data_IF_394568757936
#
_entry.id   IF_394568757936
#
_cell.length_a   1.000
_cell.length_b   1.000
_cell.length_c   1.000
_cell.angle_alpha   90.00
_cell.angle_beta   90.00
_cell.angle_gamma   90.00
#
_symmetry.space_group_name_H-M   'P 1'
#
loop_
_entity.id
_entity.type
_entity.pdbx_description
1 polymer ?
#
# COMPACT_ATOMS: atom_id res chain seq x y z
N UNK A 1 18.75 -4.99 -0.59
CA UNK A 1 19.61 -4.62 0.42
C UNK A 1 19.89 -3.21 0.83
N UNK A 2 19.85 -3.09 2.41
CA UNK A 2 19.50 -1.68 2.95
C UNK A 2 20.85 -1.06 3.11
N UNK A 3 22.05 -1.67 2.50
CA UNK A 3 23.13 -0.59 2.33
C UNK A 3 23.87 -0.37 3.42
N UNK A 4 24.19 1.12 3.83
CA UNK A 4 24.80 1.35 4.98
C UNK A 4 23.63 2.04 5.70
N UNK A 5 21.98 2.18 5.48
CA UNK A 5 21.29 2.46 6.42
C UNK A 5 21.22 1.30 7.51
N UNK A 6 21.02 2.32 9.00
CA UNK A 6 21.10 1.33 10.36
C UNK A 6 19.51 0.97 10.07
N UNK A 7 19.13 -0.91 10.54
CA UNK A 7 17.99 -1.09 10.79
C UNK A 7 18.12 -0.81 12.16
N UNK A 8 16.74 0.01 12.65
CA UNK A 8 16.25 -0.01 13.72
C UNK A 8 15.41 -1.06 14.76
N UNK A 9 14.72 -1.44 13.70
CA UNK A 9 13.65 -2.62 14.51
C UNK A 9 13.61 -3.62 13.13
N UNK A 10 13.61 -5.03 13.44
CA UNK A 10 13.13 -5.81 12.67
C UNK A 10 11.95 -5.68 12.28
N UNK A 11 11.04 -5.30 12.74
CA UNK A 11 9.84 -5.14 12.41
C UNK A 11 9.33 -3.72 12.58
N UNK A 12 8.05 -3.50 13.79
CA UNK A 12 7.41 -2.41 13.91
C UNK A 12 8.36 -1.80 14.78
N UNK A 13 9.02 -0.51 14.78
CA UNK A 13 9.43 -0.07 16.00
C UNK A 13 8.62 0.75 16.73
N UNK A 14 9.41 0.55 18.02
CA UNK A 14 9.12 1.55 19.36
C UNK A 14 9.17 2.95 19.54
N UNK A 15 8.63 3.54 20.07
CA UNK A 15 9.22 5.23 20.10
C UNK A 15 9.83 5.34 20.64
N UNK A 16 10.49 4.44 21.90
CA UNK A 16 12.11 4.12 22.41
C UNK A 16 12.91 4.17 21.37
N UNK A 17 12.29 3.60 20.42
CA UNK A 17 14.11 3.12 19.12
C UNK A 17 13.81 4.67 17.76
N UNK A 18 12.59 5.41 17.56
CA UNK A 18 12.14 6.58 16.96
C UNK A 18 13.16 7.65 18.44
N UNK A 19 12.97 7.77 19.19
CA UNK A 19 13.37 8.76 19.87
C UNK A 19 14.76 8.85 20.11
N UNK A 20 15.20 7.43 20.57
CA UNK A 20 16.72 7.31 20.63
C UNK A 20 17.97 7.80 19.22
N UNK A 21 17.26 7.70 17.80
CA UNK A 21 17.98 8.35 16.79
C UNK A 21 17.42 10.12 16.83
N UNK A 22 16.48 10.70 16.86
CA UNK A 22 16.07 11.98 17.06
C UNK A 22 15.94 12.25 15.31
N UNK A 23 15.25 11.53 14.74
CA UNK A 23 14.45 12.04 13.42
C UNK A 23 14.30 13.29 13.06
N UNK A 24 13.97 13.59 12.31
CA UNK A 24 13.10 14.60 11.96
C UNK A 24 11.87 15.09 11.75
N UNK A 25 11.66 13.34 10.49
CA UNK A 25 10.46 12.76 9.94
C UNK A 25 10.46 11.40 10.07
N UNK A 26 9.59 10.77 10.25
CA UNK A 26 8.95 9.27 10.24
C UNK A 26 7.54 9.52 9.52
N UNK A 27 7.93 8.52 7.85
CA UNK A 27 7.18 8.25 7.08
C UNK A 27 6.87 6.87 7.01
N UNK A 28 5.49 6.30 7.34
CA UNK A 28 4.97 5.00 7.60
C UNK A 28 3.73 4.64 7.18
N UNK A 29 2.98 3.66 7.10
CA UNK A 29 1.09 3.72 7.20
C UNK A 29 0.19 3.19 8.58
N UNK A 30 -0.30 2.91 8.54
CA UNK A 30 -1.03 2.39 9.59
C UNK A 30 -1.04 0.96 9.14
N UNK A 31 -0.90 -0.02 10.27
CA UNK A 31 -0.52 -1.19 9.66
C UNK A 31 0.41 -1.75 9.35
N UNK A 32 1.55 -0.32 8.71
CA UNK A 32 2.91 -0.51 8.20
C UNK A 32 3.64 0.48 9.08
N UNK A 33 3.73 0.23 9.95
CA UNK A 33 4.95 1.21 10.77
C UNK A 33 4.12 1.56 12.20
N UNK A 34 2.90 2.35 12.12
CA UNK A 34 1.51 2.75 12.60
C UNK A 34 0.59 2.05 13.01
N UNK A 35 -0.45 2.28 14.26
CA UNK A 35 -1.58 1.94 15.04
C UNK A 35 -2.25 2.49 15.28
N UNK A 36 -3.20 2.62 14.94
CA UNK A 36 -4.31 3.91 15.90
C UNK A 36 -4.41 3.49 17.03
N UNK A 37 -3.99 4.44 17.95
CA UNK A 37 -4.04 4.83 19.03
C UNK A 37 -3.17 3.70 19.74
N UNK A 38 -1.85 3.09 19.08
CA UNK A 38 -0.95 2.71 19.64
C UNK A 38 0.24 3.90 19.99
N UNK A 39 1.41 3.49 20.56
CA UNK A 39 2.17 4.10 20.76
C UNK A 39 3.27 4.82 19.62
N UNK A 40 3.17 4.45 18.74
CA UNK A 40 3.68 5.24 17.07
C UNK A 40 2.64 5.70 16.62
N UNK A 41 2.45 6.75 16.52
CA UNK A 41 1.49 8.07 15.62
C UNK A 41 1.79 9.33 15.11
N UNK A 42 1.17 9.77 14.57
CA UNK A 42 1.39 11.77 14.23
C UNK A 42 1.66 12.25 15.45
N UNK A 43 0.31 11.98 16.95
CA UNK A 43 -0.12 12.38 17.65
C UNK A 43 1.23 11.93 18.85
N UNK A 44 1.81 10.96 18.90
CA UNK A 44 2.64 10.70 20.22
C UNK A 44 4.21 11.36 19.46
N UNK A 45 4.39 10.87 18.53
CA UNK A 45 5.94 11.24 17.91
C UNK A 45 5.60 13.21 18.07
N UNK A 46 4.74 13.76 17.28
CA UNK A 46 4.90 15.37 17.45
C UNK A 46 5.42 15.65 18.84
N UNK A 47 5.19 15.75 20.20
CA UNK A 47 5.85 16.06 21.27
C UNK A 47 7.52 15.84 21.21
N UNK A 48 7.50 15.11 20.73
CA UNK A 48 9.46 14.70 20.28
C UNK A 48 9.51 15.74 19.01
N UNK A 49 9.48 16.55 18.48
CA UNK A 49 9.29 17.31 17.22
C UNK A 49 9.38 15.97 15.95
N UNK A 50 8.97 15.23 16.02
CA UNK A 50 9.10 14.21 14.78
C UNK A 50 8.37 14.29 14.04
N UNK A 51 8.02 15.05 12.78
CA UNK A 51 7.29 14.99 11.71
C UNK A 51 6.68 13.86 11.15
N UNK A 52 5.74 13.69 10.68
CA UNK A 52 5.03 12.71 10.00
C UNK A 52 4.22 12.94 9.26
N UNK A 53 4.35 11.86 7.91
CA UNK A 53 3.89 11.82 6.83
C UNK A 53 2.84 10.14 6.69
N UNK A 54 1.85 10.43 6.72
CA UNK A 54 1.11 8.77 6.72
C UNK A 54 0.85 8.67 5.72
N UNK A 55 1.19 7.31 5.22
CA UNK A 55 0.70 6.47 3.40
C UNK A 55 -0.78 6.78 3.52
N UNK A 56 -1.39 7.32 2.34
CA UNK A 56 -2.40 8.25 2.45
C UNK A 56 -3.60 6.51 2.10
N UNK A 57 -3.25 5.44 1.11
CA UNK A 57 -3.79 4.50 1.64
C UNK A 57 -4.42 3.78 2.72
N UNK A 58 -3.32 3.78 3.52
CA UNK A 58 -3.49 3.32 5.04
C UNK A 58 -4.55 4.18 5.83
N UNK A 59 -4.88 5.22 5.80
CA UNK A 59 -5.50 6.17 6.06
C UNK A 59 -7.27 5.45 5.84
N UNK A 60 -7.65 4.92 5.30
CA UNK A 60 -8.85 3.94 5.97
C UNK A 60 -9.08 3.36 7.16
N UNK A 61 -8.23 3.01 7.75
CA UNK A 61 -8.01 2.56 9.25
C UNK A 61 -8.76 3.63 9.72
N UNK A 62 -8.55 5.00 9.66
CA UNK A 62 -9.57 6.13 10.12
C UNK A 62 -10.58 6.55 9.80
N UNK A 63 -10.38 6.44 8.65
CA UNK A 63 -11.95 7.02 7.75
C UNK A 63 -12.48 5.76 6.61
N UNK A 64 -13.33 5.05 6.96
CA UNK A 64 -13.91 3.97 5.88
C UNK A 64 -14.91 4.30 4.66
N UNK A 65 -15.12 5.63 5.10
CA UNK A 65 -15.66 6.15 3.50
C UNK A 65 -15.15 6.37 2.82
N UNK A 66 -13.47 6.19 2.65
CA UNK A 66 -12.89 6.53 1.52
C UNK A 66 -13.20 4.89 0.45
N UNK A 67 -12.84 5.97 -1.04
CA UNK A 67 -12.80 5.30 -2.21
C UNK A 67 -12.44 4.42 -2.35
N UNK A 68 -12.36 3.15 -3.33
CA UNK A 68 -11.84 2.07 -3.60
C UNK A 68 -10.17 2.51 -4.32
N UNK A 69 -9.48 1.97 -3.76
CA UNK A 69 -7.77 2.67 -3.84
C UNK A 69 -7.44 2.68 -5.80
N UNK A 70 -6.70 3.72 -5.83
CA UNK A 70 -6.05 3.81 -6.71
C UNK A 70 -4.89 4.16 -7.09
N UNK A 71 -4.18 4.37 -8.28
CA UNK A 71 -2.86 4.54 -8.25
C UNK A 71 -2.61 5.94 -7.96
N UNK A 72 -3.38 6.82 -8.49
CA UNK A 72 -3.64 8.33 -7.33
C UNK A 72 -2.91 8.53 -6.29
N UNK A 73 -3.27 7.08 -5.25
CA UNK A 73 -2.81 7.32 -4.04
C UNK A 73 -1.47 7.36 -3.75
N UNK A 74 -0.91 6.72 -4.75
CA UNK A 74 0.97 6.39 -4.82
C UNK A 74 1.59 7.98 -6.00
N UNK A 75 0.49 8.08 -6.43
CA UNK A 75 1.54 9.50 -7.01
C UNK A 75 1.32 10.26 -6.14
N UNK A 76 0.15 10.56 -5.48
CA UNK A 76 0.03 11.56 -4.47
C UNK A 76 1.03 11.69 -3.31
N UNK A 77 1.41 10.65 -3.26
CA UNK A 77 2.30 10.15 -1.77
C UNK A 77 3.81 10.74 -2.23
N UNK A 78 4.02 9.92 -3.60
CA UNK A 78 5.68 10.25 -3.80
C UNK A 78 5.70 12.31 -4.47
N UNK A 79 4.31 12.26 -4.82
CA UNK A 79 4.04 14.00 -4.91
C UNK A 79 4.33 15.12 -3.30
N UNK A 80 3.86 14.43 -2.75
CA UNK A 80 3.90 15.11 -0.90
C UNK A 80 5.14 14.67 -0.63
N UNK A 81 6.13 13.83 -0.65
CA UNK A 81 7.51 13.31 -0.41
C UNK A 81 8.53 14.44 -1.44
N UNK A 82 8.32 14.38 -2.51
CA UNK A 82 9.40 15.37 -3.05
C UNK A 82 9.15 17.14 -2.59
N UNK A 83 7.45 17.14 -2.61
CA UNK A 83 7.60 18.52 -1.83
C UNK A 83 8.56 18.69 -0.68
N UNK A 84 8.28 17.45 0.07
CA UNK A 84 8.77 17.62 2.07
C UNK A 84 10.83 17.26 1.61
N UNK A 85 11.35 16.70 0.75
CA UNK A 85 12.53 16.68 0.28
C UNK A 85 13.04 17.78 -0.58
N UNK A 86 12.44 18.63 -1.16
CA UNK A 86 12.94 19.51 -1.68
C UNK A 86 13.08 18.49 -3.42
N UNK A 87 12.47 17.50 -3.64
CA UNK A 87 12.65 17.16 -5.23
C UNK A 87 11.27 16.71 -5.53
N UNK A 88 10.84 18.00 -5.77
CA UNK A 88 9.19 17.86 -6.80
C UNK A 88 9.70 17.45 -8.40
N UNK A 89 10.80 18.38 -8.97
CA UNK A 89 10.96 17.59 -9.94
C UNK A 89 11.36 16.38 -10.30
N UNK A 90 12.04 15.75 -9.92
CA UNK A 90 12.30 14.11 -9.43
C UNK A 90 10.76 13.46 -9.26
N UNK A 91 10.33 13.83 -8.07
CA UNK A 91 9.12 13.19 -7.89
C UNK A 91 7.42 12.93 -9.13
N UNK A 92 7.72 14.47 -10.12
CA UNK A 92 7.06 14.89 -11.12
C UNK A 92 7.47 13.51 -12.33
N UNK A 93 8.63 13.47 -12.76
CA UNK A 93 9.76 12.97 -13.43
C UNK A 93 9.07 11.66 -13.12
N UNK A 94 9.11 11.08 -12.06
CA UNK A 94 8.46 9.78 -11.55
C UNK A 94 7.52 9.58 -12.08
N UNK A 95 6.56 10.12 -11.39
CA UNK A 95 4.81 9.65 -11.61
C UNK A 95 4.74 9.86 -13.01
N UNK A 96 4.61 10.92 -14.23
CA UNK A 96 5.02 10.94 -15.37
C UNK A 96 5.47 9.61 -16.11
N UNK A 97 6.86 8.79 -15.63
CA UNK A 97 6.89 8.03 -16.28
C UNK A 97 6.19 6.54 -15.95
N UNK A 98 5.80 6.34 -14.68
CA UNK A 98 4.76 5.67 -14.52
C UNK A 98 3.00 5.59 -14.99
N UNK A 99 2.86 7.10 -15.15
CA UNK A 99 1.88 7.14 -16.26
C UNK A 99 1.73 6.97 -17.46
N UNK A 100 2.80 7.32 -17.60
CA UNK A 100 3.07 6.64 -19.45
C UNK A 100 3.10 5.07 -19.55
N UNK A 101 4.04 4.66 -18.22
CA UNK A 101 4.10 3.62 -18.61
C UNK A 101 2.78 2.34 -18.58
N UNK A 102 1.67 3.24 -17.68
CA UNK A 102 0.64 2.30 -17.49
C UNK A 102 -0.20 2.30 -19.01
N UNK A 103 -0.33 4.04 -19.43
CA UNK A 103 -1.26 4.14 -20.70
C UNK A 103 -0.63 3.49 -22.02
N UNK A 104 0.92 2.90 -21.84
CA UNK A 104 1.14 2.09 -22.84
C UNK A 104 0.62 0.58 -22.68
N UNK A 105 0.77 -0.04 -21.13
CA UNK A 105 0.28 -1.47 -20.65
C UNK A 105 -1.26 -0.98 -21.24
N UNK A 106 -2.00 0.13 -20.97
CA UNK A 106 -3.74 -0.22 -21.40
C UNK A 106 -3.78 -0.14 -22.57
N UNK A 107 -2.97 0.64 -23.12
CA UNK A 107 -2.99 0.43 -25.07
C UNK A 107 -3.02 -0.70 -25.55
N UNK A 108 -1.77 -1.91 -24.57
CA UNK A 108 -1.58 -3.35 -25.65
C UNK A 108 -2.88 -4.17 -24.65
N UNK A 109 -3.56 -3.88 -23.76
CA UNK A 109 -4.59 -4.58 -23.42
C UNK A 109 -5.60 -4.69 -24.37
N UNK A 110 -6.35 -3.30 -24.68
CA UNK A 110 -7.21 -2.86 -25.79
C UNK A 110 -8.83 -3.16 -24.79
N UNK A 111 -9.09 -3.82 -25.39
CA UNK A 111 -11.01 -4.40 -25.16
C UNK A 111 -11.15 -5.43 -24.47
N UNK A 112 -9.58 -6.06 -24.32
CA UNK A 112 -10.31 -7.47 -23.59
C UNK A 112 -10.83 -7.55 -22.56
N UNK A 113 -11.43 -8.43 -21.88
CA UNK A 113 -12.00 -8.67 -20.93
C UNK A 113 -10.88 -8.97 -19.85
N UNK A 114 -11.65 -8.32 -18.68
CA UNK A 114 -10.72 -8.60 -17.26
C UNK A 114 -10.35 -9.84 -17.24
N UNK A 115 -8.87 -10.40 -16.86
CA UNK A 115 -8.40 -11.18 -16.22
C UNK A 115 -9.34 -11.30 -14.72
N UNK A 116 -9.87 -12.52 -14.37
CA UNK A 116 -10.14 -12.67 -12.65
C UNK A 116 -8.97 -13.13 -11.98
N UNK A 117 -8.33 -12.24 -11.20
CA UNK A 117 -7.26 -12.64 -10.49
C UNK A 117 -7.30 -12.59 -8.75
N UNK A 118 -6.67 -13.46 -8.73
CA UNK A 118 -6.47 -13.86 -6.93
C UNK A 118 -5.11 -13.51 -6.63
N UNK A 119 -5.33 -12.49 -5.50
CA UNK A 119 -3.99 -12.05 -4.67
C UNK A 119 -3.81 -13.36 -3.75
N UNK A 120 -3.40 -13.80 -3.01
CA UNK A 120 -2.96 -14.45 -2.02
C UNK A 120 -1.28 -13.86 -1.34
N UNK A 121 -1.77 -13.65 -0.04
CA UNK A 121 -0.59 -12.89 0.60
C UNK A 121 0.28 -14.32 1.48
N UNK A 122 -1.01 -14.96 1.83
CA UNK A 122 -0.42 -15.75 3.59
C UNK A 122 -1.73 -16.71 3.77
N UNK A 123 -1.81 -17.38 4.61
CA UNK A 123 -2.42 -18.40 5.49
C UNK A 123 -2.70 -19.60 5.05
N UNK A 124 -3.09 -20.85 5.90
CA UNK A 124 -3.06 -22.12 5.44
C UNK A 124 -4.73 -22.18 5.21
N UNK A 125 -5.15 -22.28 6.56
CA UNK A 125 -6.55 -22.53 6.85
C UNK A 125 -7.80 -21.48 5.89
N UNK A 126 -7.25 -20.21 6.23
CA UNK A 126 -7.74 -18.87 5.43
C UNK A 126 -6.84 -17.63 4.58
N UNK A 127 -7.23 -18.34 3.16
CA UNK A 127 -6.04 -17.07 2.55
C UNK A 127 -6.46 -15.49 3.53
N UNK A 128 -5.04 -14.69 3.51
CA UNK A 128 -5.24 -13.33 3.89
C UNK A 128 -4.96 -12.92 2.27
N UNK A 129 -5.79 -11.67 2.16
CA UNK A 129 -6.00 -11.54 0.74
C UNK A 129 -6.09 -9.90 0.73
N UNK A 130 -6.36 -8.96 -0.39
CA UNK A 130 -6.23 -7.59 -0.38
C UNK A 130 -7.87 -7.13 -1.35
N UNK A 131 -8.60 -6.74 -0.33
CA UNK A 131 -9.50 -6.73 -0.62
C UNK A 131 -9.80 -4.80 -1.40
N UNK A 132 -10.94 -3.92 -1.24
CA UNK A 132 -11.27 -2.92 -2.01
C UNK A 132 -10.03 -1.83 -1.93
N UNK A 133 -9.69 -1.58 -0.70
CA UNK A 133 -8.93 -0.39 -0.55
C UNK A 133 -7.43 -0.74 -0.57
N UNK A 134 -7.28 -1.87 -1.04
CA UNK A 134 -5.63 -2.12 -0.94
C UNK A 134 -5.04 -1.27 -2.17
N UNK A 135 -3.78 -1.40 -2.54
CA UNK A 135 -3.10 -0.89 -3.40
C UNK A 135 -2.94 -2.08 -4.39
N UNK A 136 -2.86 -2.92 -4.35
CA UNK A 136 -3.07 -4.52 -5.48
C UNK A 136 -4.21 -4.40 -6.12
N UNK A 137 -5.19 -3.77 -5.33
CA UNK A 137 -6.75 -3.94 -6.15
C UNK A 137 -6.79 -3.47 -7.04
N UNK A 138 -6.05 -1.66 -7.01
CA UNK A 138 -5.60 -0.82 -7.94
C UNK A 138 -4.50 -1.05 -8.80
N UNK A 139 -3.51 -2.12 -8.55
CA UNK A 139 -2.49 -2.24 -9.49
C UNK A 139 -3.36 -3.36 -10.19
N UNK A 140 -4.12 -4.24 -10.17
CA UNK A 140 -4.50 -4.94 -10.94
C UNK A 140 -5.40 -4.48 -11.61
N UNK A 141 -6.32 -3.72 -11.26
CA UNK A 141 -7.27 -3.03 -12.32
C UNK A 141 -6.83 -2.17 -13.71
N UNK A 142 -5.41 -1.24 -13.08
CA UNK A 142 -4.65 -0.69 -13.73
C UNK A 142 -3.77 -1.80 -15.01
N UNK A 143 -3.84 -2.80 -14.44
CA UNK A 143 -2.95 -3.42 -15.50
C UNK A 143 -4.03 -4.30 -16.32
N UNK A 144 -5.41 -3.86 -16.11
CA UNK A 144 -6.73 -5.00 -16.69
C UNK A 144 -7.48 -6.02 -16.08
N UNK A 145 -6.86 -5.94 -15.21
CA UNK A 145 -7.71 -7.44 -14.13
C UNK A 145 -8.56 -6.90 -13.42
N UNK A 146 -9.25 -8.19 -12.81
CA UNK A 146 -10.75 -7.88 -11.91
C UNK A 146 -10.11 -8.94 -10.66
N UNK A 147 -9.94 -7.81 -9.79
CA UNK A 147 -9.63 -8.82 -8.42
C UNK A 147 -10.54 -9.31 -8.42
N UNK A 148 -10.86 -11.05 -8.01
CA UNK A 148 -11.89 -11.25 -7.36
C UNK A 148 -12.74 -11.08 -6.11
N UNK A 149 -11.95 -10.26 -5.07
CA UNK A 149 -12.30 -10.04 -3.89
C UNK A 149 -12.44 -7.90 -3.81
N UNK A 150 -12.54 -7.80 -5.26
CA UNK A 150 -12.85 -6.22 -4.98
C UNK A 150 -13.81 -5.91 -4.19
N UNK A 151 -14.67 -6.27 -3.73
CA UNK A 151 -16.28 -5.98 -3.14
C UNK A 151 -15.93 -6.54 -1.98
N UNK A 152 -14.79 -7.08 -1.03
CA UNK A 152 -14.58 -7.18 0.47
C UNK A 152 -14.05 -5.13 0.99
N UNK A 153 -15.09 -4.93 1.68
CA UNK A 153 -14.66 -3.85 2.16
C UNK A 153 -13.84 -3.71 3.33
N UNK A 154 -12.36 -3.90 3.04
CA UNK A 154 -11.00 -3.85 4.10
C UNK A 154 -9.56 -3.12 2.87
N UNK A 155 -9.06 -3.32 3.16
CA UNK A 155 -7.80 -3.23 2.70
C UNK A 155 -7.28 -4.20 2.80
N UNK A 156 -6.77 -5.17 3.92
CA UNK A 156 -6.26 -6.65 3.40
C UNK A 156 -7.52 -7.50 4.65
N UNK A 157 -7.17 -8.47 4.47
CA UNK A 157 -8.17 -9.21 5.56
C UNK A 157 -7.89 -11.14 4.93
N UNK A 158 -8.85 -11.99 5.86
CA UNK A 158 -9.56 -12.85 5.15
C UNK A 158 -10.23 -13.58 4.66
N UNK A 159 -10.63 -14.13 4.05
CA UNK A 159 -11.46 -14.58 2.87
C UNK A 159 -11.65 -16.39 3.18
N UNK A 160 -12.70 -16.99 2.85
CA UNK A 160 -12.62 -18.39 2.30
C UNK A 160 -12.15 -19.27 1.27
N UNK A 161 -11.79 -20.58 1.34
CA UNK A 161 -11.19 -21.11 -0.28
C UNK A 161 -12.22 -21.27 -1.00
N UNK A 162 -13.82 -21.66 -0.42
CA UNK A 162 -15.15 -21.83 -0.94
C UNK A 162 -14.92 -20.78 -2.02
N UNK A 163 -14.82 -19.25 -1.32
CA UNK A 163 -15.02 -18.07 -2.07
C UNK A 163 -14.30 -18.17 -3.58
N UNK A 164 -13.04 -18.20 -2.85
CA UNK A 164 -12.20 -18.16 -3.76
C UNK A 164 -12.64 -19.29 -5.09
N UNK A 165 -12.40 -20.51 -4.52
CA UNK A 165 -12.74 -21.81 -5.97
C UNK A 165 -14.56 -20.90 -6.56
N UNK A 166 -15.28 -20.60 -5.63
CA UNK A 166 -16.19 -20.17 -6.76
C UNK A 166 -16.73 -19.18 -7.58
N UNK A 167 -15.62 -18.13 -6.89
CA UNK A 167 -15.24 -16.81 -8.30
C UNK A 167 -14.13 -17.34 -9.15
N UNK A 168 -13.60 -18.84 -9.09
CA UNK A 168 -12.91 -19.04 -10.73
C UNK A 168 -11.54 -18.11 -10.69
N UNK A 169 -10.98 -17.58 -9.77
CA UNK A 169 -9.75 -17.04 -10.35
C UNK A 169 -8.90 -17.44 -11.58
N UNK A 170 -8.50 -16.68 -12.48
CA UNK A 170 -7.52 -17.16 -14.22
C UNK A 170 -6.17 -17.09 -13.65
N UNK A 171 -5.94 -15.94 -12.96
CA UNK A 171 -4.71 -15.61 -12.52
C UNK A 171 -4.22 -15.67 -10.54
N UNK A 172 -2.98 -16.28 -10.49
CA UNK A 172 -2.81 -16.14 -9.03
C UNK A 172 -2.08 -15.17 -8.96
N UNK A 173 -1.78 -14.62 -8.10
CA UNK A 173 -0.26 -13.30 -7.53
C UNK A 173 -0.39 -14.64 -5.86
N UNK A 174 0.84 -14.71 -6.41
CA UNK A 174 1.39 -15.21 -4.63
C UNK A 174 2.49 -14.27 -4.25
N UNK A 175 2.04 -13.33 -3.05
CA UNK A 175 2.65 -12.62 -2.13
C UNK A 175 4.08 -13.43 -1.59
N UNK A 176 5.15 -13.44 -1.81
CA UNK A 176 6.50 -14.04 -1.16
C UNK A 176 7.84 -13.21 -0.08
N UNK A 177 7.47 -12.89 1.31
CA UNK A 177 8.74 -12.23 2.17
C UNK A 177 9.50 -13.29 2.02
N UNK A 178 10.29 -13.42 1.65
CA UNK A 178 11.95 -13.60 1.46
C UNK A 178 12.98 -13.08 2.56
#
# INVERSE_FOLDING_TARGET
AQGSIPELAPKYPTLENLVAVEPDFFFAGWYYGMKPGGEVTPDTLAPHGIKTLVLTESCVHLDNNRPAASMDLLYGDIEKLGKIFGKEAEAKKLVSGWKTQLAEIMAKIGDREGTRVFLYDSGEDKPFTSGKFAIPNAMIAAAGGDNIMADMQTSWGNTDWETVASRNPQFLILLDYQ
#
